data_IF_106111076000
#
_entry.id   IF_106111076000
#
_cell.length_a   1.000
_cell.length_b   1.000
_cell.length_c   1.000
_cell.angle_alpha   90.00
_cell.angle_beta   90.00
_cell.angle_gamma   90.00
#
_symmetry.space_group_name_H-M   'P 1'
#
loop_
_entity.id
_entity.type
_entity.pdbx_description
1 polymer ?
#
# COMPACT_ATOMS: atom_id res chain seq x y z
N UNK A 1 -34.01 -13.68 -14.16
CA UNK A 1 -34.04 -13.50 -12.35
C UNK A 1 -34.55 -11.59 -12.94
N UNK A 2 -35.42 -11.47 -13.30
CA UNK A 2 -35.15 -9.74 -13.13
C UNK A 2 -34.97 -9.11 -11.40
N UNK A 3 -33.86 -8.55 -11.67
CA UNK A 3 -33.48 -7.57 -10.67
C UNK A 3 -33.91 -6.34 -10.80
N UNK A 4 -35.01 -5.72 -9.61
CA UNK A 4 -35.74 -4.58 -9.68
C UNK A 4 -34.61 -3.58 -9.69
N UNK A 5 -34.35 -2.50 -10.28
CA UNK A 5 -33.92 -1.45 -10.40
C UNK A 5 -34.21 -0.39 -9.99
N UNK A 6 -33.48 0.37 -8.35
CA UNK A 6 -34.10 1.58 -7.88
C UNK A 6 -34.14 2.79 -8.88
N UNK A 7 -35.22 3.40 -8.32
CA UNK A 7 -35.34 4.68 -9.71
C UNK A 7 -35.87 5.59 -8.86
N UNK A 8 -35.49 5.50 -7.32
CA UNK A 8 -35.29 6.73 -6.61
C UNK A 8 -34.42 7.41 -6.46
N UNK A 9 -34.47 8.88 -5.77
CA UNK A 9 -33.37 9.75 -5.56
C UNK A 9 -32.58 9.47 -4.33
N UNK A 10 -32.11 8.58 -4.09
CA UNK A 10 -31.70 7.95 -3.26
C UNK A 10 -30.01 8.28 -3.62
N UNK A 11 -28.61 8.56 -3.07
CA UNK A 11 -27.50 8.47 -3.76
C UNK A 11 -27.36 6.94 -3.69
N UNK A 12 -26.17 6.70 -4.89
CA UNK A 12 -25.83 5.45 -4.52
C UNK A 12 -24.44 5.72 -3.60
N UNK A 13 -24.44 4.38 -3.21
CA UNK A 13 -23.39 3.69 -2.31
C UNK A 13 -22.46 3.39 -3.46
N UNK A 14 -21.06 3.84 -3.10
CA UNK A 14 -19.88 3.71 -4.02
C UNK A 14 -19.15 2.95 -2.97
N UNK A 15 -18.53 1.57 -3.25
CA UNK A 15 -17.66 0.88 -2.56
C UNK A 15 -16.17 0.73 -3.18
N UNK A 16 -15.20 1.41 -3.21
CA UNK A 16 -13.83 0.34 -4.17
C UNK A 16 -13.70 -0.71 -3.69
N UNK A 17 -13.81 -1.79 -4.69
CA UNK A 17 -13.40 -3.22 -4.92
C UNK A 17 -11.78 -3.29 -4.54
N UNK A 18 -10.92 -2.44 -4.46
CA UNK A 18 -9.39 -2.05 -5.03
C UNK A 18 -8.46 -1.13 -5.22
N UNK A 19 -8.24 -1.02 -3.99
CA UNK A 19 -7.45 0.18 -3.64
C UNK A 19 -5.63 -0.08 -2.94
N UNK A 20 -5.02 0.62 -3.26
CA UNK A 20 -3.67 0.21 -2.16
C UNK A 20 -3.83 1.47 -1.39
N UNK A 21 -2.52 0.68 -0.29
CA UNK A 21 -2.04 1.49 0.63
C UNK A 21 -0.59 0.66 1.32
N UNK A 22 0.31 1.80 1.83
CA UNK A 22 1.64 1.15 2.24
C UNK A 22 2.77 2.51 2.89
N UNK A 23 3.03 2.32 4.06
CA UNK A 23 4.22 2.95 4.60
C UNK A 23 5.08 3.35 3.63
N UNK A 24 5.86 4.42 3.44
CA UNK A 24 7.45 4.39 2.84
C UNK A 24 8.14 3.32 3.19
N UNK A 25 8.82 3.00 2.26
CA UNK A 25 9.86 1.55 2.90
C UNK A 25 10.71 1.62 4.32
N UNK A 26 11.08 2.41 4.33
CA UNK A 26 12.02 2.70 5.50
C UNK A 26 11.12 2.57 7.19
N UNK A 27 10.12 3.25 6.70
CA UNK A 27 9.12 3.35 8.07
C UNK A 27 8.27 1.71 8.55
N UNK A 28 8.79 1.22 7.51
CA UNK A 28 8.13 0.19 8.00
C UNK A 28 9.45 -1.03 9.26
N UNK A 29 10.57 -0.64 9.83
CA UNK A 29 11.54 -0.92 10.57
C UNK A 29 11.43 -1.06 11.78
N UNK A 30 10.49 -0.07 13.01
CA UNK A 30 9.62 -0.60 13.91
C UNK A 30 9.02 -1.90 13.82
N UNK A 31 8.35 -2.20 12.88
CA UNK A 31 7.58 -3.26 12.45
C UNK A 31 7.72 -4.64 12.38
N UNK A 32 9.35 -4.43 11.90
CA UNK A 32 9.71 -5.83 11.27
C UNK A 32 10.82 -6.18 13.01
N UNK A 33 10.59 -7.51 12.84
CA UNK A 33 11.69 -8.58 14.03
C UNK A 33 12.83 -7.97 13.64
N UNK A 34 13.71 -7.67 14.77
CA UNK A 34 14.78 -6.79 14.75
C UNK A 34 16.00 -7.90 14.18
N UNK A 35 15.62 -9.32 14.04
CA UNK A 35 16.62 -10.21 13.71
C UNK A 35 16.83 -10.05 11.67
N UNK A 36 15.80 -9.15 11.28
CA UNK A 36 15.89 -8.94 10.06
C UNK A 36 16.17 -7.21 9.39
N UNK A 37 16.52 -6.57 10.70
CA UNK A 37 16.63 -5.34 10.21
C UNK A 37 18.20 -4.96 9.36
N UNK A 38 19.28 -5.73 9.91
CA UNK A 38 19.99 -5.66 8.25
C UNK A 38 20.10 -6.10 7.38
N UNK A 39 19.28 -6.97 7.20
CA UNK A 39 18.65 -7.40 5.37
C UNK A 39 18.09 -6.14 5.30
N UNK A 40 17.09 -5.57 5.57
CA UNK A 40 15.81 -4.71 5.74
C UNK A 40 16.60 -3.47 5.71
N UNK A 41 17.74 -3.09 5.90
CA UNK A 41 18.49 -1.81 6.11
C UNK A 41 19.07 -2.06 4.58
N UNK A 42 19.39 -3.16 3.94
CA UNK A 42 20.26 -3.45 2.85
C UNK A 42 19.37 -3.27 1.27
N UNK A 43 18.10 -3.91 1.77
CA UNK A 43 16.62 -3.84 0.72
C UNK A 43 16.19 -2.57 0.73
N UNK A 44 16.30 -1.64 1.64
CA UNK A 44 15.79 0.02 1.76
C UNK A 44 16.72 0.60 1.08
N UNK A 45 18.48 0.58 0.79
CA UNK A 45 19.15 0.90 0.12
C UNK A 45 18.71 0.24 -1.43
N UNK A 46 19.31 -0.84 -1.58
CA UNK A 46 18.99 -1.15 -3.19
C UNK A 46 17.49 -0.49 -3.87
N UNK A 47 16.72 -0.51 -2.81
CA UNK A 47 15.16 0.52 -3.87
C UNK A 47 15.60 1.42 -3.83
N UNK A 48 15.93 2.10 -2.84
CA UNK A 48 16.47 3.95 -3.49
C UNK A 48 17.71 3.84 -4.73
N UNK A 49 18.22 3.04 -4.82
CA UNK A 49 19.34 3.06 -6.29
C UNK A 49 18.40 2.31 -7.07
N UNK A 50 17.65 1.68 -7.32
CA UNK A 50 16.92 1.70 -8.31
C UNK A 50 15.67 2.54 -8.88
N UNK A 51 15.12 3.21 -7.51
CA UNK A 51 14.20 4.41 -7.98
C UNK A 51 15.13 5.84 -8.53
N UNK A 52 16.60 5.92 -8.11
CA UNK A 52 16.98 6.89 -9.01
C UNK A 52 17.58 6.94 -10.69
N UNK A 53 17.95 5.10 -10.88
CA UNK A 53 17.59 5.08 -12.19
C UNK A 53 16.70 4.86 -13.25
N UNK A 54 15.56 4.79 -12.36
CA UNK A 54 14.26 5.04 -12.91
C UNK A 54 13.49 6.19 -13.15
N UNK A 55 14.03 7.04 -12.29
CA UNK A 55 13.39 8.63 -12.72
C UNK A 55 14.57 9.06 -13.63
N UNK A 56 16.05 8.56 -13.73
CA UNK A 56 16.37 9.08 -14.99
C UNK A 56 16.09 9.06 -16.92
N UNK A 57 14.88 8.04 -16.92
CA UNK A 57 13.95 8.36 -17.98
C UNK A 57 13.32 8.90 -18.26
N UNK A 58 12.59 9.47 -17.08
CA UNK A 58 11.57 10.24 -17.37
C UNK A 58 11.36 11.74 -16.06
N UNK A 59 12.35 11.82 -15.44
CA UNK A 59 12.72 12.44 -14.23
C UNK A 59 11.86 14.23 -14.25
N UNK A 60 11.98 14.74 -15.14
CA UNK A 60 10.70 16.07 -15.44
C UNK A 60 8.95 15.78 -14.97
N UNK A 61 8.97 14.54 -15.96
CA UNK A 61 7.46 14.41 -15.88
C UNK A 61 7.12 14.13 -14.42
N UNK A 62 8.20 12.96 -13.65
CA UNK A 62 7.48 12.27 -12.79
C UNK A 62 7.51 13.68 -11.51
N UNK A 63 8.83 14.34 -11.62
CA UNK A 63 9.03 15.14 -10.76
C UNK A 63 7.98 16.55 -10.67
N UNK A 64 7.20 16.98 -11.69
CA UNK A 64 6.16 17.93 -11.95
C UNK A 64 4.60 16.88 -11.61
N UNK A 65 4.27 16.03 -12.08
CA UNK A 65 3.51 15.10 -11.70
C UNK A 65 3.54 14.94 -10.33
N UNK A 66 4.25 13.98 -9.48
CA UNK A 66 4.57 14.25 -8.18
C UNK A 66 4.57 15.36 -7.56
N UNK A 67 4.76 16.49 -7.78
CA UNK A 67 4.76 17.63 -6.99
C UNK A 67 3.39 18.38 -6.97
N UNK A 68 2.21 17.87 -8.89
CA UNK A 68 1.14 18.62 -8.37
C UNK A 68 0.06 17.17 -7.73
N UNK A 69 0.16 16.48 -7.64
CA UNK A 69 -0.60 15.62 -6.37
C UNK A 69 0.19 15.24 -5.10
N UNK A 70 1.41 16.18 -4.72
CA UNK A 70 1.91 15.55 -3.71
C UNK A 70 1.44 15.21 -2.50
N UNK A 71 0.06 16.19 -1.83
CA UNK A 71 -0.85 16.15 -0.73
C UNK A 71 -1.50 14.54 -1.09
N UNK A 72 -2.08 14.64 -2.31
CA UNK A 72 -2.69 13.46 -2.59
C UNK A 72 -2.35 11.81 -2.52
N UNK A 73 -0.53 11.79 -2.81
CA UNK A 73 -0.44 10.85 -2.39
C UNK A 73 0.18 10.53 -1.20
N UNK A 74 -0.06 11.75 -0.46
CA UNK A 74 0.15 10.48 1.19
C UNK A 74 -1.10 9.85 1.53
N UNK A 75 -2.20 9.76 1.41
CA UNK A 75 -3.26 9.01 0.94
C UNK A 75 -2.97 7.85 0.86
N UNK A 76 -1.57 7.47 0.48
CA UNK A 76 -1.58 6.07 0.89
C UNK A 76 -0.65 5.74 2.23
N UNK A 77 -0.82 6.66 2.69
CA UNK A 77 -0.05 6.22 4.55
C UNK A 77 -0.52 6.92 5.18
N UNK A 78 -1.19 8.48 5.07
CA UNK A 78 -1.70 9.00 6.14
C UNK A 78 -3.65 8.92 5.96
N UNK A 79 -4.02 8.67 6.98
CA UNK A 79 -5.19 8.03 6.99
C UNK A 79 -6.12 9.57 6.71
N UNK A 80 -5.42 11.02 7.78
CA UNK A 80 -6.28 12.36 7.62
C UNK A 80 -6.30 13.17 6.23
N UNK A 81 -5.55 12.60 5.25
CA UNK A 81 -5.20 12.66 4.21
C UNK A 81 -6.16 11.45 2.97
N UNK A 82 -6.17 10.70 3.51
CA UNK A 82 -6.88 9.28 2.82
C UNK A 82 -8.66 9.71 3.16
N UNK A 83 -9.01 9.86 3.59
CA UNK A 83 -10.07 10.13 3.84
C UNK A 83 -11.29 11.51 3.25
N UNK A 84 -10.43 12.52 2.78
CA UNK A 84 -10.76 13.61 2.10
C UNK A 84 -10.68 13.22 0.73
N UNK A 85 -9.61 12.64 -0.09
CA UNK A 85 -9.58 12.37 -1.00
C UNK A 85 -10.63 11.36 -1.52
N UNK A 86 -10.83 10.03 -0.87
CA UNK A 86 -12.36 9.44 -0.93
C UNK A 86 -13.41 10.17 -1.21
N UNK A 87 -13.28 10.81 0.19
CA UNK A 87 -14.50 11.59 0.03
C UNK A 87 -14.86 12.36 -1.40
N UNK A 88 -13.85 12.94 -1.90
CA UNK A 88 -14.10 13.89 -3.48
C UNK A 88 -14.35 12.99 -3.90
N UNK A 89 -14.18 11.64 -4.27
CA UNK A 89 -14.43 10.64 -5.14
C UNK A 89 -16.02 10.07 -5.34
N UNK A 90 -16.35 10.38 -3.92
CA UNK A 90 -17.36 9.64 -3.47
C UNK A 90 -17.51 8.35 -3.21
N UNK A 91 -16.53 7.78 -2.55
CA UNK A 91 -16.22 6.39 -1.61
C UNK A 91 -16.38 6.19 -0.90
N UNK A 92 -17.64 5.69 -0.56
CA UNK A 92 -18.51 5.18 0.55
C UNK A 92 -17.60 4.09 1.51
N UNK A 93 -16.41 3.71 1.01
CA UNK A 93 -15.76 2.37 1.46
C UNK A 93 -15.00 1.76 0.66
N UNK A 94 -13.78 1.27 1.24
CA UNK A 94 -13.09 0.36 0.50
C UNK A 94 -12.05 -1.02 1.20
N UNK A 95 -11.87 -1.60 -0.03
CA UNK A 95 -10.81 -2.30 0.04
C UNK A 95 -9.31 -2.23 -0.04
N UNK A 96 -8.86 -2.52 1.11
CA UNK A 96 -7.18 -1.86 0.91
C UNK A 96 -6.17 -3.23 0.81
N UNK A 97 -5.56 -3.17 -0.59
CA UNK A 97 -4.70 -3.71 -0.98
C UNK A 97 -3.16 -3.79 -0.70
N UNK A 98 -2.40 -4.07 -0.38
CA UNK A 98 -0.58 -3.77 -0.47
C UNK A 98 -0.14 -2.62 -1.44
N UNK A 99 1.12 -2.57 -1.59
CA UNK A 99 1.04 -1.88 -2.46
C UNK A 99 0.83 -0.76 -2.87
N UNK A 100 0.86 0.59 -2.49
CA UNK A 100 0.58 1.82 -2.87
C UNK A 100 2.09 2.32 -3.87
N UNK A 101 3.09 1.42 -3.99
CA UNK A 101 3.90 1.52 -4.48
C UNK A 101 3.64 2.00 -6.12
N UNK A 102 2.31 1.40 -6.55
CA UNK A 102 2.07 1.61 -8.01
C UNK A 102 2.18 2.99 -9.02
N UNK A 103 2.56 3.92 -7.75
CA UNK A 103 2.17 5.44 -8.33
C UNK A 103 3.77 5.85 -8.13
N UNK A 104 4.06 5.53 -7.15
CA UNK A 104 5.93 6.26 -6.70
C UNK A 104 6.77 5.89 -6.40
N UNK A 105 6.78 4.21 -5.98
CA UNK A 105 7.96 3.49 -6.68
C UNK A 105 8.44 3.41 -4.55
N UNK A 106 7.44 3.94 -3.63
CA UNK A 106 8.00 4.29 -2.11
C UNK A 106 7.30 3.44 -1.27
N UNK A 107 5.86 3.22 -1.37
CA UNK A 107 4.85 2.32 -0.75
C UNK A 107 4.56 1.39 -0.90
N UNK A 108 5.50 0.14 -0.90
CA UNK A 108 5.52 -1.18 -0.73
C UNK A 108 6.07 -1.97 0.70
N UNK A 109 5.26 -3.24 0.95
CA UNK A 109 5.33 -4.13 1.77
C UNK A 109 7.00 -4.51 2.06
N UNK A 110 7.85 -4.37 3.09
CA UNK A 110 9.25 -4.13 3.17
C UNK A 110 9.54 -6.07 2.83
N UNK A 111 11.11 -5.91 2.22
CA UNK A 111 11.26 -7.07 1.39
C UNK A 111 10.66 -8.02 0.65
N UNK A 112 9.82 -7.26 -0.26
CA UNK A 112 9.02 -7.48 -1.59
C UNK A 112 7.71 -7.97 -1.12
N UNK A 113 7.44 -7.92 -0.16
CA UNK A 113 6.13 -9.26 0.94
C UNK A 113 4.86 -8.94 0.20
N UNK A 114 4.61 -7.57 -0.51
CA UNK A 114 3.58 -7.28 -1.81
C UNK A 114 3.66 -8.21 -3.25
N UNK A 115 3.59 -7.18 -4.21
CA UNK A 115 2.89 -7.75 -5.62
C UNK A 115 4.56 -8.07 -6.36
N UNK A 116 5.67 -8.32 -5.17
CA UNK A 116 7.39 -8.86 -5.24
C UNK A 116 7.48 -9.90 -5.00
N UNK A 117 6.30 -10.94 -4.17
CA UNK A 117 6.36 -11.63 -3.39
C UNK A 117 7.36 -13.38 -4.22
N UNK A 118 7.11 -13.35 -5.39
CA UNK A 118 7.02 -14.15 -6.06
C UNK A 118 8.51 -14.27 -6.32
N UNK A 119 9.06 -13.03 -6.25
CA UNK A 119 10.92 -13.29 -6.31
C UNK A 119 11.53 -13.03 -4.69
N UNK A 120 10.82 -13.61 -3.67
CA UNK A 120 11.12 -13.89 -2.00
C UNK A 120 11.85 -15.10 -2.16
N UNK A 121 13.18 -15.98 -1.74
CA UNK A 121 13.62 -16.70 -1.71
C UNK A 121 13.79 -17.25 -0.63
N UNK A 122 13.81 -16.00 0.71
CA UNK A 122 13.82 -16.90 1.75
C UNK A 122 12.34 -16.57 2.75
N UNK A 123 11.88 -17.90 3.11
CA UNK A 123 10.29 -17.80 3.52
C UNK A 123 10.21 -17.00 4.90
N UNK A 124 11.60 -16.67 5.85
CA UNK A 124 11.72 -15.34 6.80
C UNK A 124 11.49 -14.18 6.54
N UNK A 125 11.82 -13.79 5.35
CA UNK A 125 11.72 -12.37 4.75
C UNK A 125 10.33 -12.50 4.51
N UNK A 126 9.80 -13.46 3.60
CA UNK A 126 8.38 -13.01 2.51
C UNK A 126 7.14 -13.21 4.50
N UNK A 127 7.40 -13.75 5.37
CA UNK A 127 6.74 -13.85 6.45
C UNK A 127 6.81 -12.69 7.42
N UNK A 128 8.24 -12.17 7.60
CA UNK A 128 8.56 -10.77 8.12
C UNK A 128 8.00 -10.24 7.63
N UNK A 129 8.27 -9.55 6.07
CA UNK A 129 7.41 -8.20 5.46
C UNK A 129 6.10 -8.05 5.43
N UNK A 130 5.52 -9.50 5.44
CA UNK A 130 3.91 -9.79 5.72
C UNK A 130 3.51 -9.60 6.99
N UNK A 131 4.11 -9.96 7.89
CA UNK A 131 3.96 -9.69 9.41
C UNK A 131 3.82 -7.79 9.62
N UNK A 132 4.96 -7.22 9.08
CA UNK A 132 5.18 -6.27 9.45
C UNK A 132 4.24 -5.04 8.48
N UNK A 133 3.39 -5.33 7.72
CA UNK A 133 3.05 -4.83 6.82
C UNK A 133 1.57 -5.04 7.62
N UNK A 134 1.10 -6.54 7.83
CA UNK A 134 -0.30 -6.31 8.36
C UNK A 134 -0.44 -5.99 9.92
N UNK A 135 0.73 -5.98 10.84
CA UNK A 135 0.84 -5.04 11.43
C UNK A 135 0.08 -3.37 11.55
N UNK A 136 0.89 -2.96 10.79
CA UNK A 136 0.71 -1.57 10.11
C UNK A 136 -0.89 -1.23 9.69
N UNK A 137 -1.61 -2.25 8.63
CA UNK A 137 -2.66 -2.17 8.19
C UNK A 137 -3.68 -2.64 9.42
N UNK A 138 -3.60 -2.95 10.01
CA UNK A 138 -4.48 -3.37 11.20
C UNK A 138 -4.77 -1.83 11.92
N UNK A 139 -3.72 -0.97 12.23
CA UNK A 139 -3.35 0.34 12.75
C UNK A 139 -4.54 1.00 11.77
N UNK A 140 -3.88 1.11 10.40
CA UNK A 140 -4.55 1.92 9.16
C UNK A 140 -6.10 1.85 9.26
N UNK A 141 -6.54 0.98 9.07
CA UNK A 141 -7.85 0.25 9.12
C UNK A 141 -9.05 0.73 10.80
N UNK A 142 -8.22 0.57 11.79
CA UNK A 142 -8.24 1.05 12.92
C UNK A 142 -8.97 2.64 13.04
N UNK A 143 -8.29 3.98 12.20
CA UNK A 143 -8.60 4.64 12.44
C UNK A 143 -10.14 5.06 11.57
N UNK A 144 -10.46 4.42 10.67
CA UNK A 144 -11.89 4.13 10.04
C UNK A 144 -12.31 3.07 9.93
N UNK A 145 -12.75 2.23 11.03
CA UNK A 145 -13.07 0.84 10.86
C UNK A 145 -14.47 0.37 10.31
N UNK A 146 -15.11 1.71 9.60
CA UNK A 146 -16.46 1.41 9.22
C UNK A 146 -16.30 1.45 7.80
N UNK A 147 -15.60 2.13 6.64
CA UNK A 147 -14.85 2.75 6.06
C UNK A 147 -13.85 1.79 5.29
N UNK A 148 -13.09 1.40 6.07
CA UNK A 148 -11.73 0.33 5.75
C UNK A 148 -11.66 -1.12 5.92
N UNK A 149 -11.45 -1.74 5.11
CA UNK A 149 -11.57 -3.33 5.46
C UNK A 149 -10.00 -3.58 4.35
N UNK A 150 -9.10 -3.71 5.53
CA UNK A 150 -7.30 -4.29 4.73
C UNK A 150 -7.33 -6.31 4.27
N UNK A 151 -6.85 -6.10 3.26
CA UNK A 151 -6.71 -7.33 2.94
C UNK A 151 -5.03 -7.72 3.60
N UNK A 152 -5.20 -8.62 4.66
CA UNK A 152 -3.75 -9.45 5.53
C UNK A 152 -3.03 -10.52 4.30
N UNK A 153 -1.46 -9.74 3.79
CA UNK A 153 -0.84 -10.79 3.28
C UNK A 153 -0.69 -11.79 3.83
N UNK A 154 -0.71 -13.39 3.41
CA UNK A 154 -0.76 -14.62 3.58
C UNK A 154 0.30 -15.02 2.88
N UNK A 155 1.96 -15.06 3.03
CA UNK A 155 2.81 -15.54 1.93
C UNK A 155 2.76 -16.91 1.80
N UNK A 156 2.99 -17.60 0.70
CA UNK A 156 3.08 -19.22 0.11
C UNK A 156 4.63 -18.99 -0.35
N UNK A 157 4.70 -19.86 0.82
CA UNK A 157 6.35 -20.19 0.49
C UNK A 157 6.26 -21.68 0.62
N UNK A 158 7.38 -22.31 -1.21
CA UNK A 158 7.67 -23.42 -1.00
C UNK A 158 8.41 -24.21 0.31
N UNK A 159 8.03 -25.21 0.77
CA UNK A 159 9.09 -26.27 2.34
C UNK A 159 9.08 -25.67 3.08
N UNK A 160 7.66 -25.56 3.90
CA UNK A 160 7.45 -25.80 4.92
C UNK A 160 7.12 -27.08 5.15
#
# INVERSE_FOLDING_TARGET
MEREVSTGSEPYVVVSSDTHAGLQCEEYRPYLESSLHEEFDTYVAERHAHRRIAEELNAEFIAEWEGDNEWGLQGAYDPEVRDPVLDADGVAGEIIFADGDAVTGQESPSLCAGLAAGQITDSRQAFGGARAHNRWLEEFCATNPVRRAGVALVPITHDV
#
